data_IF_160402601910
#
_entry.id   IF_160402601910
#
_cell.length_a   1.000
_cell.length_b   1.000
_cell.length_c   1.000
_cell.angle_alpha   90.00
_cell.angle_beta   90.00
_cell.angle_gamma   90.00
#
_symmetry.space_group_name_H-M   'P 1'
#
loop_
_entity.id
_entity.type
_entity.pdbx_description
1 polymer ?
#
# COMPACT_ATOMS: atom_id res chain seq x y z
N UNK A 1 5.43 -9.47 -15.83
CA UNK A 1 3.50 -8.71 -15.32
C UNK A 1 2.60 -9.36 -14.97
N UNK A 2 2.31 -9.71 -16.27
CA UNK A 2 0.87 -10.94 -16.88
C UNK A 2 1.17 -11.90 -16.44
N UNK A 3 2.25 -12.46 -15.91
CA UNK A 3 2.23 -13.64 -15.36
C UNK A 3 2.34 -13.75 -13.89
N UNK A 4 2.42 -12.56 -12.95
CA UNK A 4 2.66 -12.12 -11.31
C UNK A 4 0.85 -12.17 -11.45
N UNK A 5 0.59 -11.14 -12.55
CA UNK A 5 -0.89 -10.90 -11.99
C UNK A 5 -2.20 -12.03 -12.08
N UNK A 6 -1.74 -13.32 -13.02
CA UNK A 6 -2.01 -14.42 -13.03
C UNK A 6 -1.83 -15.40 -11.86
N UNK A 7 -1.14 -15.00 -11.22
CA UNK A 7 -0.64 -16.31 -10.66
C UNK A 7 -1.48 -15.73 -8.93
N UNK A 8 -1.53 -14.30 -9.27
CA UNK A 8 -2.40 -13.73 -7.71
C UNK A 8 -4.18 -13.96 -7.93
N UNK A 9 -4.30 -13.59 -9.18
CA UNK A 9 -5.97 -14.39 -9.42
C UNK A 9 -6.05 -15.44 -9.20
N UNK A 10 -5.06 -16.48 -9.86
CA UNK A 10 -5.56 -18.04 -9.43
C UNK A 10 -5.11 -18.19 -8.02
N UNK A 11 -4.53 -17.99 -7.11
CA UNK A 11 -4.13 -18.23 -6.24
C UNK A 11 -5.82 -17.70 -5.14
N UNK A 12 -5.68 -16.61 -5.69
CA UNK A 12 -7.37 -15.87 -5.09
C UNK A 12 -8.54 -17.09 -5.22
N UNK A 13 -8.50 -17.36 -6.19
CA UNK A 13 -9.66 -18.42 -6.85
C UNK A 13 -9.55 -19.94 -6.20
N UNK A 14 -8.09 -19.75 -5.93
CA UNK A 14 -8.27 -21.70 -5.79
C UNK A 14 -8.59 -21.48 -4.10
N UNK A 15 -8.22 -20.18 -3.33
CA UNK A 15 -8.79 -20.16 -1.92
C UNK A 15 -10.09 -19.92 -2.15
N UNK A 16 -10.38 -19.15 -2.65
CA UNK A 16 -12.50 -19.67 -2.67
C UNK A 16 -12.75 -20.88 -2.87
N UNK A 17 -12.27 -21.63 -3.70
CA UNK A 17 -12.84 -22.84 -4.19
C UNK A 17 -13.00 -23.68 -2.84
N UNK A 18 -10.97 -23.43 -2.31
CA UNK A 18 -11.26 -24.44 -0.91
C UNK A 18 -11.87 -23.93 0.09
N UNK A 19 -12.68 -22.98 0.12
CA UNK A 19 -13.67 -22.64 1.37
C UNK A 19 -15.30 -23.29 1.03
N UNK A 20 -15.15 -23.02 -0.01
CA UNK A 20 -16.54 -24.19 -0.43
C UNK A 20 -16.25 -25.48 -0.64
N UNK A 21 -15.04 -25.83 -1.19
CA UNK A 21 -15.08 -27.58 -1.45
C UNK A 21 -14.55 -28.54 -0.23
N UNK A 22 -13.70 -27.59 0.88
CA UNK A 22 -13.21 -28.12 2.30
C UNK A 22 -14.00 -27.58 3.06
N UNK A 23 -14.93 -26.59 3.32
CA UNK A 23 -15.65 -26.77 4.49
C UNK A 23 -14.88 -26.05 5.77
N UNK A 24 -13.54 -25.31 5.75
CA UNK A 24 -12.71 -25.30 7.02
C UNK A 24 -13.45 -24.73 8.01
N UNK A 25 -12.70 -25.47 8.93
CA UNK A 25 -13.46 -24.79 10.53
C UNK A 25 -12.90 -23.52 11.31
N UNK A 26 -12.07 -22.67 10.02
CA UNK A 26 -11.77 -21.71 10.41
C UNK A 26 -12.61 -20.72 8.97
N UNK A 27 -12.38 -19.35 9.34
CA UNK A 27 -12.78 -18.15 8.47
C UNK A 27 -11.57 -17.51 7.57
N UNK A 28 -12.14 -17.38 6.65
CA UNK A 28 -10.92 -16.53 5.32
C UNK A 28 -11.60 -15.55 5.20
N UNK A 29 -10.50 -14.30 5.09
CA UNK A 29 -10.78 -13.47 4.88
C UNK A 29 -9.52 -12.74 3.71
N UNK A 30 -9.94 -12.40 2.70
CA UNK A 30 -9.19 -11.28 2.00
C UNK A 30 -8.55 -10.35 1.94
N UNK A 31 -7.21 -10.20 2.04
CA UNK A 31 -6.56 -8.58 1.99
C UNK A 31 -6.17 -8.68 0.66
N UNK A 32 -6.50 -7.57 -0.17
CA UNK A 32 -5.96 -7.38 -1.84
C UNK A 32 -5.07 -5.67 -1.69
N UNK A 33 -3.90 -6.06 -1.19
CA UNK A 33 -2.95 -4.75 -1.26
C UNK A 33 -3.25 -4.21 -2.71
N UNK A 34 -3.47 -2.81 -2.97
CA UNK A 34 -3.26 -2.36 -4.59
C UNK A 34 -2.48 -2.61 -5.45
N UNK A 35 -2.17 -2.74 -6.64
CA UNK A 35 -1.53 -3.14 -7.86
C UNK A 35 -0.13 -2.79 -7.94
N UNK A 36 0.83 -3.07 -8.07
CA UNK A 36 2.43 -2.18 -8.48
C UNK A 36 2.97 -2.83 -9.95
N UNK A 37 2.38 -2.19 -11.17
CA UNK A 37 2.74 -3.11 -12.23
C UNK A 37 2.16 -2.44 -13.53
N UNK A 38 2.92 -1.36 -14.28
CA UNK A 38 2.54 -0.64 -15.26
C UNK A 38 3.01 1.10 -15.31
N UNK A 39 2.64 1.95 -16.01
CA UNK A 39 3.15 2.83 -15.63
C UNK A 39 2.51 3.33 -13.79
N UNK A 40 3.11 4.18 -13.05
CA UNK A 40 3.25 3.82 -11.70
C UNK A 40 1.45 4.07 -11.42
N UNK A 41 0.71 3.04 -10.98
CA UNK A 41 -0.88 3.22 -10.82
C UNK A 41 -0.56 3.96 -9.57
N UNK A 42 -1.33 4.65 -9.32
CA UNK A 42 -1.99 6.21 -8.57
C UNK A 42 -2.37 5.23 -7.23
N UNK A 43 -1.97 4.46 -6.61
CA UNK A 43 -2.29 3.45 -5.01
C UNK A 43 -1.46 3.20 -4.38
N UNK A 44 -1.53 3.63 -3.02
CA UNK A 44 -0.71 3.14 -2.59
C UNK A 44 -0.99 3.00 -0.95
N UNK A 45 -0.24 1.93 0.12
CA UNK A 45 -0.80 1.46 1.00
C UNK A 45 0.13 1.50 2.18
N UNK A 46 0.00 2.64 2.95
CA UNK A 46 0.86 2.10 4.30
C UNK A 46 1.26 0.48 5.01
N UNK A 47 2.76 0.11 5.05
CA UNK A 47 2.84 -0.72 5.34
C UNK A 47 2.20 -1.27 7.22
N UNK A 48 2.28 -0.14 8.09
CA UNK A 48 1.72 -0.41 9.48
C UNK A 48 0.07 -0.63 8.85
N UNK A 49 -0.56 0.05 8.20
CA UNK A 49 -2.37 0.25 7.75
C UNK A 49 -2.61 -1.16 7.07
N UNK A 50 -1.52 -1.94 6.72
CA UNK A 50 -1.89 -2.94 5.86
C UNK A 50 -1.63 -4.17 7.02
N UNK A 51 0.02 -3.80 7.67
CA UNK A 51 0.10 -5.09 9.04
C UNK A 51 -1.36 -4.84 10.58
N UNK A 52 -1.61 -3.80 10.36
CA UNK A 52 -2.82 -3.44 11.51
C UNK A 52 -4.25 -4.15 10.44
N UNK A 53 -4.29 -4.10 9.57
CA UNK A 53 -5.61 -4.92 8.52
C UNK A 53 -5.69 -6.18 8.70
N UNK A 54 -4.33 -6.78 8.68
CA UNK A 54 -3.94 -7.95 9.09
C UNK A 54 -4.69 -8.84 10.13
N UNK A 55 -3.88 -7.84 11.93
CA UNK A 55 -4.34 -8.40 12.72
C UNK A 55 -6.08 -8.22 13.10
N UNK A 56 -6.71 -7.17 12.39
CA UNK A 56 -7.60 -6.76 13.14
C UNK A 56 -9.34 -8.19 11.93
N UNK A 57 -7.94 -8.34 11.20
CA UNK A 57 -9.02 -9.04 10.31
C UNK A 57 -9.22 -10.77 10.93
N UNK A 58 -8.62 -11.35 12.05
CA UNK A 58 -8.74 -12.11 12.79
C UNK A 58 -9.66 -12.00 14.11
N UNK A 59 -10.47 -10.47 14.20
CA UNK A 59 -11.33 -10.31 15.21
C UNK A 59 -12.76 -10.92 14.78
N UNK A 60 -12.95 -12.05 15.52
CA UNK A 60 -14.62 -12.75 15.14
C UNK A 60 -15.83 -11.87 14.54
N UNK A 61 -15.78 -10.07 14.35
CA UNK A 61 -17.25 -9.38 14.34
C UNK A 61 -16.76 -9.08 12.38
N UNK A 62 -15.38 -9.74 12.35
CA UNK A 62 -15.52 -9.87 10.67
C UNK A 62 -15.90 -11.30 10.09
N UNK A 63 -16.55 -10.84 9.63
CA UNK A 63 -17.70 -12.29 8.44
C UNK A 63 -16.02 -12.91 8.17
N UNK A 64 -16.88 -14.15 7.50
CA UNK A 64 -15.96 -15.14 6.88
C UNK A 64 -16.08 -14.40 5.33
N UNK A 65 -15.37 -14.97 4.69
CA UNK A 65 -15.49 -14.93 3.03
C UNK A 65 -15.22 -13.04 3.09
N UNK A 66 -14.90 -12.27 3.44
CA UNK A 66 -14.91 -11.32 3.16
C UNK A 66 -13.34 -10.27 2.40
N UNK A 67 -13.88 -9.81 0.92
CA UNK A 67 -12.42 -9.20 0.85
C UNK A 67 -12.74 -7.57 0.93
N UNK A 68 -11.37 -7.43 1.35
CA UNK A 68 -11.06 -5.69 1.34
C UNK A 68 -9.96 -5.54 0.35
N UNK A 69 -10.20 -4.46 -0.11
CA UNK A 69 -8.98 -3.22 -0.72
C UNK A 69 -8.10 -2.62 0.57
N UNK A 70 -6.94 -2.54 0.00
CA UNK A 70 -5.86 -1.88 0.60
C UNK A 70 -5.31 -0.61 0.16
N UNK A 71 -6.23 0.13 -0.32
CA UNK A 71 -5.39 1.44 -0.77
C UNK A 71 -5.59 3.20 0.13
N UNK A 72 -5.09 3.79 -0.39
CA UNK A 72 -5.12 5.21 0.37
C UNK A 72 -6.02 5.83 -0.65
N UNK A 73 -6.91 6.85 0.18
CA UNK A 73 -8.09 7.28 -0.24
C UNK A 73 -8.08 8.06 -1.05
N UNK A 74 -7.17 8.81 -1.77
CA UNK A 74 -6.94 9.62 -2.83
C UNK A 74 -5.85 8.21 -4.07
N UNK A 75 -5.48 9.09 -5.29
CA UNK A 75 -5.05 8.47 -6.35
C UNK A 75 -3.84 9.29 -5.99
N UNK A 76 -2.55 8.16 -5.72
CA UNK A 76 -1.42 8.78 -5.74
C UNK A 76 -0.65 9.24 -6.61
N UNK A 77 0.26 10.57 -6.99
CA UNK A 77 1.04 10.98 -7.58
C UNK A 77 1.86 10.88 -7.34
N UNK A 78 2.81 10.02 -8.61
CA UNK A 78 4.56 9.41 -7.87
C UNK A 78 5.59 10.59 -7.91
N UNK A 79 5.41 11.45 -8.86
CA UNK A 79 6.29 12.34 -8.86
C UNK A 79 6.13 13.20 -7.93
N UNK A 80 4.89 13.56 -6.86
CA UNK A 80 4.51 14.45 -5.85
C UNK A 80 5.68 13.97 -4.66
N UNK A 81 6.14 12.63 -4.46
CA UNK A 81 7.01 12.15 -3.21
C UNK A 81 8.20 12.97 -3.71
N UNK A 82 8.69 13.23 -4.70
CA UNK A 82 10.02 14.52 -4.61
C UNK A 82 9.61 15.45 -4.23
N UNK A 83 8.41 16.47 -4.58
CA UNK A 83 8.07 17.35 -4.15
C UNK A 83 7.45 17.59 -3.00
N UNK A 84 7.09 16.61 -2.18
CA UNK A 84 6.97 16.33 -0.96
C UNK A 84 8.67 16.65 -0.24
N UNK A 85 9.28 15.46 -0.63
CA UNK A 85 10.34 15.70 -0.22
C UNK A 85 11.56 16.79 0.37
N UNK A 86 11.18 17.53 -1.40
CA UNK A 86 12.13 18.79 -1.52
C UNK A 86 11.65 19.83 -0.70
N UNK A 87 10.52 19.92 -0.13
CA UNK A 87 9.15 21.04 0.47
C UNK A 87 9.77 20.73 2.12
N UNK A 88 9.53 19.65 2.97
CA UNK A 88 9.97 18.85 4.17
C UNK A 88 11.46 18.86 4.27
N UNK A 89 12.30 18.41 3.14
CA UNK A 89 13.84 17.81 3.86
C UNK A 89 14.63 19.03 3.35
N UNK A 90 14.77 20.48 3.27
CA UNK A 90 15.75 21.57 2.88
C UNK A 90 16.71 21.08 2.79
N UNK A 91 17.15 21.00 4.34
CA UNK A 91 18.45 20.96 4.47
C UNK A 91 19.03 19.65 3.93
N UNK A 92 18.60 18.62 3.94
CA UNK A 92 18.80 16.94 3.31
C UNK A 92 19.01 17.33 1.94
N UNK A 93 18.35 17.93 1.25
CA UNK A 93 17.85 18.51 -0.23
C UNK A 93 19.70 19.29 -0.40
N UNK A 94 19.58 19.71 0.71
CA UNK A 94 20.84 21.29 -0.20
C UNK A 94 22.29 20.34 0.20
N UNK A 95 22.53 19.29 0.70
CA UNK A 95 23.46 18.24 1.38
C UNK A 95 23.68 16.92 -0.08
N UNK A 96 22.62 17.13 -1.03
CA UNK A 96 22.91 16.33 -1.92
C UNK A 96 22.41 14.93 -1.51
N UNK A 97 21.73 14.62 -0.60
CA UNK A 97 21.47 13.11 0.04
C UNK A 97 20.24 12.96 -0.94
N UNK A 98 19.63 13.75 -1.71
CA UNK A 98 18.46 12.85 -2.47
C UNK A 98 19.12 12.93 -3.64
N UNK A 99 19.21 11.91 -4.46
CA UNK A 99 19.35 12.09 -5.97
C UNK A 99 18.07 12.15 -7.01
N UNK A 100 17.16 13.15 -6.61
CA UNK A 100 16.10 13.52 -7.31
C UNK A 100 16.62 13.95 -8.36
N UNK A 101 17.34 14.96 -8.97
CA UNK A 101 17.69 15.16 -10.42
C UNK A 101 18.04 14.50 -11.58
N UNK A 102 18.77 12.78 -10.38
CA UNK A 102 19.03 11.74 -11.66
C UNK A 102 17.60 11.17 -12.09
N UNK A 103 16.74 11.23 -11.86
CA UNK A 103 15.54 10.07 -11.98
C UNK A 103 14.59 11.03 -13.11
N UNK A 104 14.01 11.01 -14.10
CA UNK A 104 13.20 11.17 -14.80
C UNK A 104 11.71 11.34 -13.75
N UNK A 105 10.85 12.17 -14.29
CA UNK A 105 10.04 12.83 -13.46
C UNK A 105 8.89 11.39 -14.13
N UNK A 106 8.42 10.59 -12.87
CA UNK A 106 7.37 9.33 -13.29
C UNK A 106 6.11 9.78 -13.88
N UNK A 107 5.46 9.00 -14.64
CA UNK A 107 4.31 9.31 -15.09
C UNK A 107 3.31 8.78 -14.06
N UNK A 108 2.41 9.14 -13.37
CA UNK A 108 1.35 8.71 -12.72
C UNK A 108 0.15 8.12 -13.51
N UNK A 109 -0.31 7.10 -13.36
CA UNK A 109 -1.97 6.53 -14.39
C UNK A 109 -2.64 6.77 -13.05
N UNK A 110 -3.73 7.75 -13.25
CA UNK A 110 -4.48 7.76 -11.95
C UNK A 110 -5.45 7.06 -11.80
N UNK A 111 -5.87 6.41 -10.74
CA UNK A 111 -6.80 5.38 -9.95
C UNK A 111 -7.39 5.34 -9.09
N UNK A 112 -8.74 5.17 -8.95
CA UNK A 112 -9.48 5.51 -7.56
C UNK A 112 -9.73 4.01 -7.53
N UNK A 113 -9.17 3.05 -6.26
CA UNK A 113 -9.83 2.33 -5.73
C UNK A 113 -10.54 2.75 -4.08
N UNK A 114 -11.67 1.91 -4.14
CA UNK A 114 -12.73 2.42 -2.99
C UNK A 114 -12.45 1.52 -1.87
N UNK A 115 -11.74 2.16 -1.30
CA UNK A 115 -11.23 1.78 0.26
C UNK A 115 -12.40 1.30 1.44
N UNK A 116 -13.53 2.36 1.09
CA UNK A 116 -14.45 2.30 1.98
C UNK A 116 -15.04 1.15 2.94
N UNK A 117 -15.14 0.19 2.47
CA UNK A 117 -15.59 -1.31 2.86
C UNK A 117 -14.35 -1.15 4.02
N UNK A 118 -13.23 -1.57 3.68
CA UNK A 118 -12.26 -1.77 4.68
C UNK A 118 -11.86 -0.56 5.90
N UNK A 119 -12.41 0.46 5.51
CA UNK A 119 -12.25 1.32 6.74
C UNK A 119 -12.87 1.28 7.45
N UNK A 120 -14.20 0.80 7.28
CA UNK A 120 -15.91 1.04 7.64
C UNK A 120 -15.64 0.00 8.88
N UNK A 121 -15.04 -1.10 7.99
CA UNK A 121 -15.08 -2.70 8.74
C UNK A 121 -14.43 -2.97 9.74
N UNK A 122 -12.57 -1.91 9.71
CA UNK A 122 -11.60 -1.95 10.47
C UNK A 122 -11.22 -1.00 11.51
N UNK A 123 -12.75 0.11 10.86
CA UNK A 123 -12.64 1.14 11.93
C UNK A 123 -11.28 1.94 11.62
N UNK A 124 -10.81 2.41 10.98
CA UNK A 124 -9.65 3.32 10.66
C UNK A 124 -9.62 3.82 9.24
N UNK A 125 -8.99 4.94 8.79
CA UNK A 125 -8.95 5.32 7.64
C UNK A 125 -7.23 5.27 7.41
N UNK A 126 -7.02 4.85 5.69
CA UNK A 126 -5.84 4.71 5.59
C UNK A 126 -4.70 5.93 5.33
N UNK A 127 -3.88 5.75 5.92
CA UNK A 127 -2.77 7.32 5.54
C UNK A 127 -2.26 7.88 4.65
N UNK A 128 -2.92 9.21 4.26
CA UNK A 128 -2.75 9.64 2.80
C UNK A 128 -1.09 9.75 2.12
N UNK A 129 -0.87 9.94 1.21
CA UNK A 129 0.06 9.64 0.32
C UNK A 129 1.50 10.20 1.13
N UNK A 130 1.41 11.59 1.42
CA UNK A 130 2.45 12.75 2.10
C UNK A 130 2.84 11.74 3.17
N UNK A 131 1.75 11.53 4.33
CA UNK A 131 2.43 10.95 5.52
C UNK A 131 3.11 9.78 4.68
N UNK A 132 2.75 8.39 4.58
CA UNK A 132 3.66 7.52 3.65
C UNK A 132 5.04 7.62 3.02
N UNK A 133 5.20 8.79 2.45
CA UNK A 133 6.66 9.18 1.99
C UNK A 133 7.27 10.19 2.80
N UNK A 134 6.84 10.81 3.92
CA UNK A 134 7.65 11.34 5.52
C UNK A 134 8.05 10.01 6.17
N UNK A 135 6.95 8.75 6.13
CA UNK A 135 7.65 7.84 6.86
C UNK A 135 8.52 6.98 6.61
N UNK A 136 8.69 6.81 5.13
CA UNK A 136 9.96 6.12 4.57
C UNK A 136 10.78 7.16 4.31
N UNK A 137 11.03 8.41 3.79
CA UNK A 137 12.18 9.29 4.16
C UNK A 137 12.89 9.40 5.63
N UNK A 138 12.06 9.86 6.33
CA UNK A 138 12.38 10.10 7.82
C UNK A 138 13.50 8.78 8.59
N UNK A 139 12.62 7.66 7.99
CA UNK A 139 13.34 5.85 8.00
C UNK A 139 14.96 6.06 7.34
N UNK A 140 15.00 6.80 6.15
CA UNK A 140 15.79 6.45 5.19
C UNK A 140 17.14 7.58 5.84
N UNK A 141 16.70 8.28 6.59
CA UNK A 141 17.81 9.78 6.89
C UNK A 141 18.18 8.74 7.89
N UNK A 142 17.56 8.53 8.96
CA UNK A 142 18.09 7.76 10.23
C UNK A 142 18.94 7.01 9.96
N UNK A 143 18.71 5.86 8.94
CA UNK A 143 19.98 4.99 8.51
C UNK A 143 21.20 5.75 7.91
N UNK A 144 21.11 6.59 7.65
CA UNK A 144 22.34 7.29 6.48
C UNK A 144 23.11 7.82 7.79
N UNK A 145 22.06 8.51 8.88
CA UNK A 145 22.80 9.21 9.75
C UNK A 145 23.48 7.91 10.75
N UNK A 146 23.08 7.11 10.79
CA UNK A 146 23.95 5.89 11.78
C UNK A 146 24.64 4.90 11.18
N UNK A 147 25.35 5.51 9.98
CA UNK A 147 26.21 4.87 9.11
C UNK A 147 27.67 5.87 9.82
N UNK A 148 27.74 6.68 10.61
CA UNK A 148 29.07 6.76 11.30
C UNK A 148 29.73 5.59 12.53
#
# INVERSE_FOLDING_TARGET
>A
MAVYCASKALGFEAVKRLGVEQEPSFDIVHIMPSWVLGQLEGTTVHLDDMAKMHVLALDSKVQDDQEFMAASPESTDWAGASDIARKRYLKECARGIFGFDSIPRPLTRKLRIDSRKAEKTFGFTFKPFEEQVVSVVDHFLELVAGKE
#
